data_IF_040380358014
#
_entry.id   IF_040380358014
#
_cell.length_a   1.000
_cell.length_b   1.000
_cell.length_c   1.000
_cell.angle_alpha   90.00
_cell.angle_beta   90.00
_cell.angle_gamma   90.00
#
_symmetry.space_group_name_H-M   'P 1'
#
loop_
_entity.id
_entity.type
_entity.pdbx_description
1 polymer ?
#
# COMPACT_ATOMS: atom_id res chain seq x y z
N UNK A 1 2.82 7.34 9.57
CA UNK A 1 2.74 5.84 9.94
C UNK A 1 2.53 5.84 7.88
N UNK A 2 3.52 4.84 7.53
CA UNK A 2 3.38 4.53 6.36
C UNK A 2 1.88 3.18 5.90
N UNK A 3 1.33 3.87 5.20
CA UNK A 3 0.11 2.69 5.30
C UNK A 3 0.53 2.16 3.77
N UNK A 4 0.37 1.01 3.60
CA UNK A 4 0.61 0.14 2.22
C UNK A 4 -0.97 -0.27 1.71
N UNK A 5 -1.62 -0.18 0.33
CA UNK A 5 -2.04 -0.90 -0.34
C UNK A 5 -1.71 -1.90 -0.90
N UNK A 6 -2.31 -3.40 -0.29
CA UNK A 6 -2.74 -4.44 -1.04
C UNK A 6 -3.20 -4.58 -2.52
N UNK A 7 -2.28 -4.76 -3.71
CA UNK A 7 -2.55 -4.91 -5.12
C UNK A 7 -3.84 -5.96 -5.49
N UNK A 8 -4.10 -6.97 -4.42
CA UNK A 8 -4.98 -7.98 -4.88
C UNK A 8 -6.31 -7.42 -4.09
N UNK A 9 -6.49 -7.00 -3.09
CA UNK A 9 -7.44 -6.44 -2.45
C UNK A 9 -7.76 -4.95 -1.84
N UNK A 10 -6.72 -4.47 -2.24
CA UNK A 10 -6.92 -2.82 -2.18
C UNK A 10 -6.91 -2.41 -0.65
N UNK A 11 -6.98 -3.28 -0.14
CA UNK A 11 -7.19 -2.49 1.33
C UNK A 11 -5.69 -2.04 2.17
N UNK A 12 -5.80 -1.10 2.86
CA UNK A 12 -4.83 -0.43 3.37
C UNK A 12 -4.26 -1.25 4.67
N UNK A 13 -3.15 -1.60 4.97
CA UNK A 13 -2.11 -2.03 5.57
C UNK A 13 -1.37 -1.00 6.56
N UNK A 14 -1.35 -1.26 7.77
CA UNK A 14 -0.25 -0.75 8.58
C UNK A 14 1.15 -1.59 8.46
N UNK A 15 2.03 -0.36 8.25
CA UNK A 15 3.47 -0.99 8.26
C UNK A 15 4.01 -1.44 9.34
N UNK A 16 3.35 -1.58 10.72
CA UNK A 16 3.04 -2.07 11.82
C UNK A 16 2.86 -3.70 12.04
N UNK A 17 2.33 -4.11 11.12
CA UNK A 17 2.05 -5.91 10.73
C UNK A 17 3.00 -6.41 9.80
N UNK A 18 3.28 -5.04 8.79
CA UNK A 18 4.37 -5.73 7.96
C UNK A 18 6.14 -6.28 8.26
N UNK A 19 6.37 -5.68 9.61
CA UNK A 19 7.62 -5.84 10.13
C UNK A 19 8.19 -7.50 9.94
N UNK A 20 6.94 -8.61 10.47
CA UNK A 20 7.14 -9.75 10.63
C UNK A 20 6.80 -10.78 9.28
N UNK A 21 6.16 -10.47 8.08
CA UNK A 21 5.82 -10.83 7.06
C UNK A 21 5.20 -9.94 5.82
N UNK A 22 6.12 -9.99 5.04
CA UNK A 22 5.07 -9.08 3.59
C UNK A 22 4.10 -10.16 2.81
N UNK A 23 2.89 -10.09 3.54
CA UNK A 23 2.17 -10.87 3.75
C UNK A 23 0.41 -9.79 3.67
N UNK A 24 -0.60 -9.88 3.04
CA UNK A 24 -1.53 -8.87 3.23
C UNK A 24 -2.27 -10.03 4.61
N UNK A 25 -2.73 -10.02 5.53
CA UNK A 25 -3.41 -10.62 6.32
C UNK A 25 -5.28 -10.70 5.48
N UNK A 26 -5.74 -10.26 4.87
CA UNK A 26 -7.04 -10.41 4.52
C UNK A 26 -6.71 -11.12 3.28
N UNK A 27 -5.89 -11.36 2.20
CA UNK A 27 -5.63 -12.22 0.88
C UNK A 27 -5.08 -13.34 0.93
N UNK A 28 -3.67 -12.90 1.59
CA UNK A 28 -2.74 -13.68 1.39
C UNK A 28 -1.23 -13.13 0.96
N UNK A 29 -2.15 -12.01 -0.15
CA UNK A 29 -1.50 -11.64 -1.59
C UNK A 29 0.31 -10.94 -0.75
N UNK A 30 1.07 -10.77 -1.23
CA UNK A 30 2.46 -10.58 -1.34
C UNK A 30 2.80 -9.66 -1.96
N UNK A 31 2.04 -9.02 -2.51
CA UNK A 31 2.29 -7.35 -3.65
C UNK A 31 1.56 -6.32 -2.71
N UNK A 32 2.17 -5.26 -2.03
CA UNK A 32 1.99 -4.09 -1.48
C UNK A 32 2.82 -2.93 -2.10
N UNK A 33 1.94 -1.87 -2.14
CA UNK A 33 2.84 -0.56 -3.24
C UNK A 33 1.92 0.69 -1.78
N UNK A 34 2.84 1.70 -1.55
CA UNK A 34 2.93 2.49 -1.32
C UNK A 34 1.67 3.92 -1.78
N UNK A 35 0.20 3.89 -1.61
CA UNK A 35 -0.76 4.96 -2.16
C UNK A 35 0.30 6.44 -2.14
N UNK A 36 0.33 7.13 -3.22
CA UNK A 36 0.21 8.37 -3.40
C UNK A 36 -0.60 9.13 -1.93
N UNK A 37 0.06 9.84 -1.23
CA UNK A 37 -0.77 10.52 -0.54
C UNK A 37 -0.95 12.25 -1.14
N UNK A 38 -0.72 12.96 -1.86
CA UNK A 38 -0.74 13.82 -2.35
C UNK A 38 -0.62 14.10 -4.24
N UNK A 39 -1.55 14.62 -4.66
CA UNK A 39 -1.55 14.81 -6.31
C UNK A 39 -0.39 15.60 -6.74
N UNK A 40 -0.01 15.47 -7.46
CA UNK A 40 1.46 15.96 -8.59
C UNK A 40 0.26 16.99 -9.16
N UNK A 41 0.46 18.18 -9.32
CA UNK A 41 -0.29 19.05 -10.45
C UNK A 41 0.92 19.21 -11.49
N UNK A 42 0.28 18.71 -12.62
CA UNK A 42 1.30 18.90 -14.20
C UNK A 42 0.94 19.56 -14.77
N UNK A 43 1.86 20.73 -15.52
CA UNK A 43 1.13 21.64 -15.90
C UNK A 43 1.10 20.71 -17.82
N UNK A 44 0.01 20.78 -18.49
CA UNK A 44 -0.07 20.30 -19.74
C UNK A 44 1.18 20.76 -20.72
N UNK A 45 1.64 20.58 -21.45
CA UNK A 45 2.83 20.80 -22.11
C UNK A 45 2.14 20.94 -23.80
#
# INVERSE_FOLDING_TARGET
>A
MVEYKCFDCGKNIDSTTLRRMVRCPYCGGKMLYKPRSVPTKVKAR
#
